data_IF_406907807733
#
_entry.id   IF_406907807733
#
_cell.length_a   1.000
_cell.length_b   1.000
_cell.length_c   1.000
_cell.angle_alpha   90.00
_cell.angle_beta   90.00
_cell.angle_gamma   90.00
#
_symmetry.space_group_name_H-M   'P 1'
#
loop_
_entity.id
_entity.type
_entity.pdbx_description
1 polymer ?
#
# COMPACT_ATOMS: atom_id res chain seq x y z
N UNK A 1 2.93 14.20 -18.34
CA UNK A 1 2.47 13.24 -17.12
C UNK A 1 3.27 12.43 -16.50
N UNK A 2 4.19 12.64 -15.50
CA UNK A 2 5.50 12.09 -15.13
C UNK A 2 4.35 10.70 -14.51
N UNK A 3 5.06 9.54 -15.30
CA UNK A 3 4.30 8.21 -15.06
C UNK A 3 4.09 7.62 -13.92
N UNK A 4 3.09 7.45 -13.31
CA UNK A 4 2.51 7.56 -11.71
C UNK A 4 3.02 5.55 -11.15
N UNK A 5 3.02 4.69 -12.65
CA UNK A 5 3.80 3.52 -12.37
C UNK A 5 5.19 3.33 -12.20
N UNK A 6 6.00 4.71 -12.04
CA UNK A 6 7.28 4.81 -11.66
C UNK A 6 7.49 5.12 -10.39
N UNK A 7 6.49 5.49 -10.23
CA UNK A 7 6.64 6.35 -8.56
C UNK A 7 6.21 5.13 -7.93
N UNK A 8 4.83 4.45 -8.04
CA UNK A 8 4.40 3.55 -7.40
C UNK A 8 5.38 1.88 -7.17
N UNK A 9 6.19 1.56 -8.38
CA UNK A 9 7.42 0.61 -8.21
C UNK A 9 8.44 0.98 -7.45
N UNK A 10 8.71 2.49 -7.17
CA UNK A 10 9.86 2.63 -5.80
C UNK A 10 8.82 3.17 -5.01
N UNK A 11 7.65 3.06 -4.88
CA UNK A 11 7.43 3.04 -3.33
C UNK A 11 7.21 1.11 -3.15
N UNK A 12 6.82 0.56 -4.07
CA UNK A 12 7.19 -0.82 -3.74
C UNK A 12 8.27 -1.42 -3.29
N UNK A 13 9.41 -1.28 -4.04
CA UNK A 13 10.62 -1.12 -3.21
C UNK A 13 10.91 -0.67 -1.99
N UNK A 14 10.26 0.43 -1.62
CA UNK A 14 10.69 1.48 -0.48
C UNK A 14 9.56 0.17 0.77
N UNK A 15 8.58 0.04 0.43
CA UNK A 15 7.72 -0.85 1.40
C UNK A 15 8.60 -2.40 1.37
N UNK A 16 9.11 -2.82 0.35
CA UNK A 16 9.85 -3.75 0.62
C UNK A 16 11.24 -3.86 1.52
N UNK A 17 12.09 -2.68 1.51
CA UNK A 17 13.21 -2.96 2.49
C UNK A 17 12.69 -2.24 3.68
N UNK A 18 11.95 -1.50 3.84
CA UNK A 18 10.70 -1.48 5.53
C UNK A 18 10.72 -2.76 5.87
N UNK A 19 10.07 -3.55 5.18
CA UNK A 19 9.93 -4.94 5.86
C UNK A 19 11.13 -5.79 6.46
N UNK A 20 12.05 -5.53 5.62
CA UNK A 20 13.15 -6.27 5.90
C UNK A 20 14.08 -5.92 6.71
N UNK A 21 13.90 -4.23 6.85
CA UNK A 21 14.30 -3.68 8.43
C UNK A 21 13.59 -3.62 9.92
N UNK A 22 12.31 -4.44 9.22
CA UNK A 22 11.63 -4.71 10.43
C UNK A 22 10.67 -3.53 11.08
N UNK A 23 10.91 -2.57 10.10
CA UNK A 23 9.66 -1.42 10.55
C UNK A 23 8.48 -1.68 9.94
N UNK A 24 8.09 -2.45 9.29
CA UNK A 24 6.70 -3.45 8.85
C UNK A 24 6.73 -4.71 8.79
N UNK A 25 5.69 -5.06 9.56
CA UNK A 25 5.94 -6.64 9.91
C UNK A 25 5.28 -7.17 8.84
N UNK A 26 5.59 -8.34 8.30
CA UNK A 26 5.35 -9.00 7.10
C UNK A 26 3.98 -9.82 7.09
N UNK A 27 4.28 -9.80 8.56
CA UNK A 27 2.61 -10.53 8.87
C UNK A 27 1.38 -9.90 8.62
N UNK A 28 1.71 -8.81 8.44
CA UNK A 28 0.64 -7.85 7.72
C UNK A 28 -0.09 -8.13 6.43
N UNK A 29 0.95 -8.99 5.44
CA UNK A 29 0.30 -8.95 4.40
C UNK A 29 0.47 -10.81 3.89
N UNK A 30 -0.26 -11.06 3.33
CA UNK A 30 -0.49 -12.09 2.49
C UNK A 30 0.60 -12.73 1.52
N UNK A 31 1.16 -14.21 1.57
CA UNK A 31 1.91 -14.48 0.70
C UNK A 31 2.61 -13.90 -1.02
N UNK A 32 1.05 -13.75 -1.25
CA UNK A 32 0.96 -13.76 -2.73
C UNK A 32 1.24 -11.73 -2.98
N UNK A 33 0.49 -11.25 -2.02
CA UNK A 33 1.55 -9.44 -1.35
C UNK A 33 2.47 -9.88 -1.02
N UNK A 34 3.13 -10.26 -0.37
CA UNK A 34 4.87 -10.43 -0.20
C UNK A 34 5.45 -10.54 -1.47
N UNK A 35 4.97 -11.72 -2.41
CA UNK A 35 5.77 -11.62 -3.53
C UNK A 35 5.69 -10.69 -4.35
N UNK A 36 4.86 -9.91 -4.26
CA UNK A 36 4.36 -8.72 -4.93
C UNK A 36 5.37 -7.87 -5.19
N UNK A 37 5.14 -7.80 -3.15
CA UNK A 37 6.61 -6.02 -2.29
C UNK A 37 7.82 -6.71 -2.73
N UNK A 38 8.42 -7.93 -2.70
CA UNK A 38 9.81 -8.53 -3.13
C UNK A 38 9.48 -8.12 -4.51
N UNK A 39 8.97 -7.90 -5.89
CA UNK A 39 9.40 -8.17 -7.31
C UNK A 39 9.07 -6.64 -7.37
N UNK A 40 8.88 -5.71 -6.41
CA UNK A 40 8.85 -4.36 -7.07
C UNK A 40 7.28 -3.88 -7.65
N UNK A 41 6.36 -4.79 -7.42
CA UNK A 41 5.52 -4.46 -8.65
C UNK A 41 4.94 -2.76 -8.34
N UNK A 42 4.22 -2.28 -9.25
CA UNK A 42 3.98 -1.35 -9.15
C UNK A 42 1.98 -1.52 -8.41
N UNK A 43 1.56 -2.42 -8.71
CA UNK A 43 0.76 -3.28 -8.01
C UNK A 43 0.38 -4.45 -6.92
N UNK A 44 -0.39 -4.05 -6.23
CA UNK A 44 -0.23 -5.46 -4.93
C UNK A 44 -1.28 -6.01 -4.65
N UNK A 45 -1.93 -7.27 -5.08
CA UNK A 45 -3.00 -8.01 -4.90
C UNK A 45 -4.04 -6.81 -4.00
N UNK A 46 -4.90 -6.88 -4.18
CA UNK A 46 -6.11 -5.52 -3.17
C UNK A 46 -4.93 -4.45 -2.36
N UNK A 47 -4.52 -3.67 -2.73
CA UNK A 47 -3.76 -2.64 -2.38
C UNK A 47 -3.40 -2.06 -3.49
N UNK A 48 -3.43 -0.81 -3.45
CA UNK A 48 -2.93 0.60 -4.68
C UNK A 48 -2.49 1.81 -4.11
N UNK A 49 -1.42 2.33 -4.63
CA UNK A 49 -0.49 3.27 -4.38
C UNK A 49 -1.24 4.71 -4.92
N UNK A 50 -1.43 5.33 -3.96
CA UNK A 50 -2.21 6.74 -3.53
C UNK A 50 -1.35 7.89 -3.12
N UNK A 51 -1.18 8.99 -4.23
CA UNK A 51 -0.32 10.19 -4.51
C UNK A 51 -0.98 10.97 -3.14
N UNK A 52 -0.35 11.42 -2.06
CA UNK A 52 -0.50 11.93 -1.25
C UNK A 52 -0.40 13.29 -1.11
N UNK A 53 -1.17 15.06 -0.66
CA UNK A 53 -1.20 15.50 -1.27
C UNK A 53 0.48 16.55 -0.90
N UNK A 54 1.31 15.82 0.00
CA UNK A 54 2.55 16.02 0.28
C UNK A 54 3.32 15.59 -1.31
N UNK A 55 3.97 16.38 -1.64
CA UNK A 55 4.64 15.30 -3.03
C UNK A 55 5.76 15.32 -2.82
N UNK A 56 5.80 13.69 -2.91
CA UNK A 56 6.35 12.49 -3.00
C UNK A 56 6.56 11.35 -2.30
N UNK A 57 5.26 11.31 -1.12
CA UNK A 57 4.68 10.42 -0.38
C UNK A 57 3.59 9.51 -0.94
N UNK A 58 3.82 8.26 -0.61
CA UNK A 58 2.79 7.52 -1.32
C UNK A 58 1.93 6.47 -0.47
N UNK A 59 0.73 6.50 -0.33
CA UNK A 59 -0.13 5.45 0.56
C UNK A 59 -0.58 4.49 0.32
N UNK A 60 -0.05 3.37 1.00
CA UNK A 60 -0.75 1.70 0.46
C UNK A 60 -2.37 2.28 1.00
N UNK A 61 -3.18 1.94 0.15
CA UNK A 61 -4.75 1.49 0.41
C UNK A 61 -5.08 0.68 -0.03
N UNK A 62 -5.98 -0.07 0.63
CA UNK A 62 -6.60 -1.43 0.22
C UNK A 62 -7.53 -1.29 -1.25
N UNK A 63 -7.44 -1.74 -2.12
CA UNK A 63 -8.82 -1.96 -2.94
C UNK A 63 -10.15 -1.97 -3.42
N UNK A 64 -10.47 -2.91 -1.93
CA UNK A 64 -11.43 -2.99 -1.73
C UNK A 64 -11.54 -4.17 -0.66
N UNK A 65 -12.34 -3.97 0.19
CA UNK A 65 -13.33 -5.02 1.25
C UNK A 65 -14.71 -4.81 0.44
N UNK A 66 -14.59 -5.43 -0.39
CA UNK A 66 -15.89 -4.99 -1.20
C UNK A 66 -16.74 -6.10 -2.14
N UNK A 67 -16.64 -7.43 -1.17
CA UNK A 67 -17.77 -8.09 -1.39
C UNK A 67 -17.79 -9.05 -0.33
N UNK A 68 -17.97 -9.59 0.73
CA UNK A 68 -17.79 -10.22 1.51
C UNK A 68 -17.59 -10.06 3.01
N UNK A 69 -17.04 -8.97 3.47
CA UNK A 69 -16.86 -8.96 4.83
C UNK A 69 -17.13 -7.41 5.29
N UNK A 70 -18.37 -7.12 6.07
CA UNK A 70 -18.97 -5.65 6.41
C UNK A 70 -17.96 -5.77 8.03
N UNK A 71 -17.55 -4.30 7.85
CA UNK A 71 -17.08 -3.68 8.79
C UNK A 71 -15.90 -4.21 9.62
N UNK A 72 -14.51 -4.38 9.16
CA UNK A 72 -13.81 -3.89 10.78
C UNK A 72 -12.37 -2.92 9.37
N UNK A 73 -12.27 -1.88 9.57
CA UNK A 73 -11.18 -1.35 9.47
C UNK A 73 -11.22 0.21 8.35
N UNK A 74 -12.17 0.96 9.07
CA UNK A 74 -11.60 2.76 8.37
C UNK A 74 -12.10 3.01 9.35
N UNK A 75 -12.79 2.92 10.80
CA UNK A 75 -13.32 4.29 11.23
C UNK A 75 -12.16 4.89 12.39
N UNK A 76 -11.32 5.66 11.16
CA UNK A 76 -10.40 6.62 11.99
C UNK A 76 -9.76 7.39 10.93
N UNK A 77 -10.43 8.17 9.95
CA UNK A 77 -10.12 9.76 10.34
C UNK A 77 -11.46 10.44 9.52
N UNK A 78 -12.08 10.62 9.93
CA UNK A 78 -13.35 12.27 9.39
C UNK A 78 -14.11 12.61 10.48
N UNK A 79 -12.96 12.82 11.34
CA UNK A 79 -13.41 14.45 12.15
C UNK A 79 -12.70 15.43 12.85
N UNK A 80 -12.80 16.68 12.63
CA UNK A 80 -12.15 17.59 13.16
C UNK A 80 -12.02 18.66 11.90
N UNK A 81 -12.70 18.92 11.25
CA UNK A 81 -13.19 20.61 11.38
C UNK A 81 -12.28 21.27 10.82
#
# INVERSE_FOLDING_TARGET
MKDSTGQMRLATKDLAEAIKRGEVRSSAFTTKQLKAIEKGKDKIPSYTWHHHQDTGRMQLIREGLHHDTGHIGWRAMSKGK
#
